data_IF_934042734084
#
_entry.id   IF_934042734084
#
_cell.length_a   1.000
_cell.length_b   1.000
_cell.length_c   1.000
_cell.angle_alpha   90.00
_cell.angle_beta   90.00
_cell.angle_gamma   90.00
#
_symmetry.space_group_name_H-M   'P 1'
#
loop_
_entity.id
_entity.type
_entity.pdbx_description
1 polymer ?
#
# COMPACT_ATOMS: atom_id res chain seq x y z
N UNK A 1 -13.29 4.76 4.83
CA UNK A 1 -11.61 4.61 4.97
C UNK A 1 -11.49 4.92 6.42
N UNK A 2 -11.88 6.67 6.83
CA UNK A 2 -11.20 7.42 8.13
C UNK A 2 -11.42 6.33 9.26
N UNK A 3 -12.46 5.56 8.96
CA UNK A 3 -12.77 4.53 10.16
C UNK A 3 -11.71 3.41 10.42
N UNK A 4 -10.88 2.97 9.46
CA UNK A 4 -10.20 1.84 9.08
C UNK A 4 -8.79 2.90 9.67
N UNK A 5 -8.45 3.74 9.05
CA UNK A 5 -7.09 4.45 9.49
C UNK A 5 -7.13 4.58 10.73
N UNK A 6 -8.25 5.49 11.71
CA UNK A 6 -8.55 5.71 13.17
C UNK A 6 -8.66 4.29 14.22
N UNK A 7 -9.11 3.65 13.82
CA UNK A 7 -9.30 1.75 13.99
C UNK A 7 -7.81 1.23 14.19
N UNK A 8 -6.95 0.62 12.91
CA UNK A 8 -5.33 0.92 12.82
C UNK A 8 -4.59 1.68 14.05
N UNK A 9 -4.61 3.19 13.56
CA UNK A 9 -4.12 4.23 14.87
C UNK A 9 -4.21 3.66 15.99
N UNK A 10 -4.95 3.62 16.83
CA UNK A 10 -5.66 3.05 18.20
C UNK A 10 -4.98 1.39 17.89
N UNK A 11 -4.93 0.73 17.49
CA UNK A 11 -4.10 -0.83 17.75
C UNK A 11 -2.57 -0.44 17.60
N UNK A 12 -2.36 0.51 16.63
CA UNK A 12 -0.84 1.01 17.32
C UNK A 12 -0.58 1.06 18.19
N UNK A 13 -0.77 2.43 18.69
CA UNK A 13 -0.92 3.27 20.04
C UNK A 13 -1.16 1.97 21.33
N UNK A 14 -1.95 1.04 21.34
CA UNK A 14 -2.15 0.23 22.43
C UNK A 14 -1.32 -1.26 22.35
N UNK A 15 -0.64 -1.10 21.26
CA UNK A 15 0.87 -1.96 21.55
C UNK A 15 2.13 -1.37 21.92
N UNK A 16 2.89 -2.20 22.82
CA UNK A 16 3.78 -2.08 23.55
C UNK A 16 5.15 -1.70 22.20
N UNK A 17 6.09 -1.14 22.30
CA UNK A 17 6.95 -0.30 21.75
C UNK A 17 7.88 -1.78 21.39
N UNK A 18 8.21 -2.79 22.30
CA UNK A 18 8.79 -3.90 22.35
C UNK A 18 7.84 -4.95 21.51
N UNK A 19 6.74 -5.09 21.12
CA UNK A 19 5.95 -5.57 20.07
C UNK A 19 6.07 -5.44 18.64
N UNK A 20 5.92 -6.24 17.89
CA UNK A 20 5.97 -5.80 16.70
C UNK A 20 4.96 -5.31 15.97
N UNK A 21 4.84 -4.84 15.05
CA UNK A 21 3.40 -4.39 14.48
C UNK A 21 3.18 -5.25 12.52
N UNK A 22 2.23 -5.53 12.25
CA UNK A 22 2.32 -5.72 10.95
C UNK A 22 2.94 -5.35 9.76
N UNK A 23 3.56 -5.60 8.57
CA UNK A 23 4.53 -5.35 7.62
C UNK A 23 3.51 -4.76 6.83
N UNK A 24 2.56 -4.31 6.81
CA UNK A 24 1.30 -3.95 5.34
C UNK A 24 2.05 -2.14 5.55
N UNK A 25 0.62 -1.91 4.33
CA UNK A 25 1.43 -0.33 3.67
C UNK A 25 0.72 0.84 4.91
N UNK A 26 -0.68 0.46 5.33
CA UNK A 26 -1.41 1.42 6.23
C UNK A 26 -0.38 1.50 7.70
N UNK A 27 0.36 0.03 8.12
CA UNK A 27 0.72 0.15 8.97
C UNK A 27 2.41 1.31 9.14
N UNK A 28 3.07 1.07 7.94
CA UNK A 28 4.00 1.90 7.54
C UNK A 28 3.86 3.68 7.26
N UNK A 29 2.43 3.74 6.55
CA UNK A 29 2.46 5.26 6.48
C UNK A 29 1.83 5.87 7.98
N UNK A 30 1.45 4.71 8.52
CA UNK A 30 0.92 5.36 9.73
C UNK A 30 2.02 5.65 10.67
N UNK A 31 3.07 4.93 10.84
CA UNK A 31 3.89 4.66 11.77
C UNK A 31 5.07 5.80 11.47
N UNK A 32 5.46 6.27 10.02
CA UNK A 32 6.27 6.82 9.34
C UNK A 32 6.31 7.75 10.12
N UNK A 33 7.52 8.47 10.68
CA UNK A 33 8.36 9.82 11.37
C UNK A 33 7.71 9.75 12.63
N UNK A 34 7.47 8.12 12.88
CA UNK A 34 7.11 8.38 14.42
C UNK A 34 7.98 7.26 15.37
N UNK A 35 8.07 7.56 16.55
CA UNK A 35 9.08 6.25 17.39
C UNK A 35 9.06 4.89 16.81
N UNK A 36 8.02 4.37 16.00
CA UNK A 36 7.81 3.57 15.21
C UNK A 36 8.58 2.57 14.10
N UNK A 37 8.72 4.03 13.26
CA UNK A 37 9.30 4.09 11.76
C UNK A 37 10.92 3.32 11.99
N UNK A 38 10.58 2.44 10.81
CA UNK A 38 12.35 1.53 10.46
C UNK A 38 13.19 2.68 10.09
N UNK A 39 13.16 3.71 9.53
CA UNK A 39 14.26 4.95 9.46
C UNK A 39 14.39 5.79 10.03
N UNK A 40 13.92 5.71 11.69
CA UNK A 40 13.42 6.63 12.68
C UNK A 40 14.98 7.23 13.01
N UNK A 41 15.93 8.39 12.73
CA UNK A 41 16.62 9.12 12.42
C UNK A 41 16.61 10.43 13.42
N UNK A 42 16.92 10.12 14.57
CA UNK A 42 16.70 11.53 15.70
C UNK A 42 17.15 13.40 15.03
N UNK A 43 18.07 12.59 13.95
CA UNK A 43 19.57 14.19 14.24
C UNK A 43 18.62 14.74 12.97
N UNK A 44 17.57 14.05 12.35
CA UNK A 44 17.11 15.15 10.59
C UNK A 44 16.44 16.48 11.10
N UNK A 45 15.75 17.72 10.83
CA UNK A 45 15.58 18.77 10.55
C UNK A 45 13.86 18.23 11.47
N UNK A 46 13.29 18.69 12.17
CA UNK A 46 12.40 18.75 13.04
C UNK A 46 11.15 19.25 12.43
N UNK A 47 11.46 19.99 11.61
CA UNK A 47 10.13 20.55 10.58
C UNK A 47 9.88 19.59 9.52
N UNK A 48 10.19 18.17 9.19
CA UNK A 48 10.69 17.13 7.80
C UNK A 48 9.59 16.38 8.70
N UNK A 49 9.45 16.01 9.83
CA UNK A 49 9.77 14.60 10.31
C UNK A 49 8.03 14.39 11.18
N UNK A 50 7.44 15.28 11.15
CA UNK A 50 5.81 14.90 11.51
C UNK A 50 4.78 13.94 11.40
N UNK A 51 4.02 13.42 11.84
CA UNK A 51 3.69 11.94 11.74
C UNK A 51 2.61 12.88 10.64
N UNK A 52 2.32 11.81 9.34
CA UNK A 52 0.86 12.07 8.93
C UNK A 52 0.03 12.23 9.29
N UNK A 53 -1.15 13.48 8.67
CA UNK A 53 -2.30 13.17 8.81
C UNK A 53 -3.67 12.64 8.62
N UNK A 54 -4.67 11.64 9.20
CA UNK A 54 -5.70 10.83 8.16
C UNK A 54 -6.01 11.17 6.64
N UNK A 55 -5.67 12.67 6.81
CA UNK A 55 -5.90 13.22 5.44
C UNK A 55 -4.66 12.72 4.75
N UNK A 56 -3.48 13.43 4.36
CA UNK A 56 -2.60 12.46 4.11
C UNK A 56 -2.83 10.73 3.72
N UNK A 57 -2.71 10.26 4.92
CA UNK A 57 -2.75 9.00 4.67
C UNK A 57 -3.62 8.48 3.78
N UNK A 58 -5.21 9.14 3.60
CA UNK A 58 -5.65 8.52 2.89
C UNK A 58 -5.96 9.21 1.58
N UNK A 59 -4.92 10.05 1.17
CA UNK A 59 -4.51 10.27 0.10
C UNK A 59 -3.75 9.37 -1.18
N UNK A 60 -2.72 9.00 0.36
CA UNK A 60 -1.84 8.02 -0.38
C UNK A 60 -2.15 6.28 -0.64
N UNK A 61 -2.94 6.48 -0.09
CA UNK A 61 -3.91 4.65 0.15
C UNK A 61 -5.09 4.64 -1.37
N UNK A 62 -5.33 5.83 -1.42
CA UNK A 62 -6.34 5.88 -2.53
C UNK A 62 -6.07 6.29 -3.55
N UNK A 63 -4.58 6.93 -3.89
CA UNK A 63 -3.58 7.23 -5.26
C UNK A 63 -3.23 5.42 -5.42
N UNK A 64 -2.49 4.72 -4.41
CA UNK A 64 -1.91 3.41 -4.00
C UNK A 64 -2.86 2.76 -4.85
N UNK A 65 -3.97 2.73 -4.97
CA UNK A 65 -5.05 1.92 -5.08
C UNK A 65 -5.73 1.96 -6.37
N UNK A 66 -5.74 2.97 -7.02
CA UNK A 66 -6.45 3.44 -7.93
C UNK A 66 -5.16 3.78 -9.38
N UNK A 67 -4.47 3.90 -8.68
CA UNK A 67 -2.66 3.67 -9.69
C UNK A 67 -2.62 2.41 -9.80
N UNK A 68 -2.68 1.19 -9.51
CA UNK A 68 -2.60 -0.12 -9.61
C UNK A 68 -3.93 -0.87 -10.11
N UNK A 69 -5.54 -0.10 -9.64
CA UNK A 69 -6.45 -0.68 -10.19
C UNK A 69 -6.72 -0.51 -11.26
N UNK A 70 -6.62 0.71 -11.70
CA UNK A 70 -6.60 1.41 -13.40
C UNK A 70 -5.97 0.83 -14.11
N UNK A 71 -4.62 0.82 -13.84
CA UNK A 71 -3.57 0.31 -15.21
C UNK A 71 -3.73 -1.13 -15.06
N UNK A 72 -3.91 -1.47 -13.79
CA UNK A 72 -3.52 -3.66 -14.12
C UNK A 72 -5.19 -3.83 -14.83
N UNK A 73 -6.24 -3.29 -14.22
CA UNK A 73 -7.60 -3.81 -14.88
C UNK A 73 -7.33 -3.70 -16.49
N UNK A 74 -7.14 -2.56 -17.20
CA UNK A 74 -6.78 -2.70 -18.29
C UNK A 74 -6.26 -3.28 -19.09
N UNK A 75 -4.92 -3.48 -18.57
CA UNK A 75 -4.08 -4.29 -18.92
C UNK A 75 -4.12 -5.74 -19.26
N UNK A 76 -4.81 -6.04 -18.09
CA UNK A 76 -5.39 -7.68 -18.37
C UNK A 76 -6.49 -7.19 -19.41
N UNK A 77 -7.54 -6.41 -19.28
CA UNK A 77 -8.36 -6.41 -20.70
C UNK A 77 -7.66 -6.92 -21.78
N UNK A 78 -6.87 -5.70 -22.20
CA UNK A 78 -5.57 -6.24 -23.63
C UNK A 78 -5.18 -7.49 -23.55
N UNK A 79 -4.78 -8.44 -22.63
CA UNK A 79 -4.17 -9.46 -22.30
C UNK A 79 -5.84 -10.33 -22.70
N UNK A 80 -6.44 -10.23 -22.52
CA UNK A 80 -7.75 -10.95 -22.58
C UNK A 80 -8.51 -11.10 -23.72
N UNK A 81 -8.49 -9.88 -24.52
CA UNK A 81 -8.49 -9.57 -25.83
C UNK A 81 -7.75 -10.21 -26.46
N UNK A 82 -6.21 -10.17 -26.14
CA UNK A 82 -5.10 -10.20 -27.17
C UNK A 82 -5.24 -11.77 -27.51
N UNK A 83 -5.68 -12.82 -26.48
CA UNK A 83 -5.62 -14.28 -26.15
C UNK A 83 -6.81 -14.44 -26.95
N UNK A 84 -8.19 -14.01 -26.84
CA UNK A 84 -9.17 -13.83 -28.10
C UNK A 84 -9.09 -13.90 -29.13
N UNK A 85 -7.83 -13.29 -29.94
CA UNK A 85 -7.92 -12.66 -31.35
C UNK A 85 -6.25 -14.29 -31.49
N UNK A 86 -5.69 -14.56 -30.74
CA UNK A 86 -4.84 -15.56 -30.97
C UNK A 86 -4.90 -17.03 -30.69
N UNK A 87 -5.39 -17.73 -30.79
CA UNK A 87 -5.99 -19.01 -29.79
C UNK A 87 -4.44 -20.11 -30.35
N UNK A 88 -3.43 -19.35 -30.99
CA UNK A 88 -2.14 -20.48 -30.92
C UNK A 88 -1.43 -19.91 -29.71
N UNK A 89 -1.56 -18.38 -29.17
CA UNK A 89 -0.67 -18.05 -27.77
C UNK A 89 -1.51 -18.36 -26.83
N UNK A 90 -2.76 -18.27 -26.95
CA UNK A 90 -3.60 -18.89 -26.24
C UNK A 90 -3.47 -20.41 -25.90
N UNK A 91 -3.48 -21.28 -27.01
CA UNK A 91 -2.68 -22.61 -26.26
C UNK A 91 -1.63 -22.75 -25.90
N UNK A 92 -0.49 -21.69 -26.11
CA UNK A 92 1.05 -22.01 -25.34
C UNK A 92 0.65 -21.63 -24.24
N UNK A 93 -0.14 -20.44 -23.41
CA UNK A 93 0.05 -20.42 -22.34
C UNK A 93 -0.96 -21.61 -21.21
N UNK A 94 -1.98 -22.43 -22.27
CA UNK A 94 -2.48 -23.36 -21.21
C UNK A 94 -1.44 -24.49 -21.14
N UNK A 95 -0.59 -24.66 -21.81
CA UNK A 95 0.71 -25.89 -21.75
C UNK A 95 2.02 -25.48 -21.04
N UNK A 96 1.68 -23.79 -20.56
CA UNK A 96 2.83 -23.62 -19.79
C UNK A 96 2.30 -23.49 -18.29
N UNK A 97 1.28 -24.10 -18.23
CA UNK A 97 0.44 -24.05 -16.69
C UNK A 97 0.78 -25.16 -16.19
#
# INVERSE_FOLDING_TARGET
MDTIIKRRRQEIENTPLDKPLPNDMLTSIITANTLRDVNYNKIDDKEAMRPMTDLEIRGIIFDGIIAGTDTTANLISFIVYYLAHHPDVKRKMFDEQ
#
